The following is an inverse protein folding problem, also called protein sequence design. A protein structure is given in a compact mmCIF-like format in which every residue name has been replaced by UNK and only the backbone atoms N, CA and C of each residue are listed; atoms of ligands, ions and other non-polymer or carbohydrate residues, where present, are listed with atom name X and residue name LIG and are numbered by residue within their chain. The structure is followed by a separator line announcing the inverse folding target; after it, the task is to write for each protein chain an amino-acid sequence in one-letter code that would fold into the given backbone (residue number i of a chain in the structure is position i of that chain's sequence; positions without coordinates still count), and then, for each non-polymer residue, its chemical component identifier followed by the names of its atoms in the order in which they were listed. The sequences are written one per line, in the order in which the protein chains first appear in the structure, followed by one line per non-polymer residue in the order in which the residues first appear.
data_IF_072374284465
#
_entry.id   IF_072374284465
#
_cell.length_a   1.000
_cell.length_b   1.000
_cell.length_c   1.000
_cell.angle_alpha   90.00
_cell.angle_beta   90.00
_cell.angle_gamma   90.00
#
_symmetry.space_group_name_H-M   'P 1'
#
loop_
_entity.id
_entity.type
_entity.pdbx_description
1 polymer ?
#
# COMPACT_ATOMS: atom_id res chain seq x y z
N UNK A 1 2.22 -10.32 -16.10
CA UNK A 1 2.85 -9.36 -15.08
C UNK A 1 3.71 -9.40 -14.73
N UNK A 2 5.30 -8.27 -14.66
CA UNK A 2 6.35 -8.93 -14.11
C UNK A 2 6.58 -8.86 -12.81
N UNK A 3 7.46 -9.27 -11.80
CA UNK A 3 7.20 -9.68 -10.64
C UNK A 3 8.82 -8.91 -10.08
N UNK A 4 8.78 -8.61 -8.87
CA UNK A 4 9.73 -8.48 -7.57
C UNK A 4 9.99 -8.44 -6.82
N UNK A 5 10.87 -9.08 -5.90
CA UNK A 5 10.88 -9.51 -4.73
C UNK A 5 10.57 -8.18 -3.83
N UNK A 6 10.14 -7.98 -2.41
CA UNK A 6 9.64 -7.23 -1.80
C UNK A 6 10.88 -7.04 -0.47
N UNK A 7 11.69 -5.64 -0.72
CA UNK A 7 12.19 -5.55 0.30
C UNK A 7 13.24 -6.66 0.62
N UNK A 8 13.83 -7.45 2.10
CA UNK A 8 14.73 -8.27 2.08
C UNK A 8 14.05 -9.28 2.77
N UNK A 9 12.58 -9.70 2.07
CA UNK A 9 11.55 -10.62 1.91
C UNK A 9 11.88 -11.71 1.01
N UNK A 10 11.04 -12.72 1.42
CA UNK A 10 11.05 -13.49 0.23
C UNK A 10 9.56 -13.92 -0.61
N UNK A 11 9.00 -12.48 0.09
CA UNK A 11 7.43 -12.09 -0.99
C UNK A 11 7.82 -11.41 -1.91
N UNK A 12 6.90 -12.20 -3.56
CA UNK A 12 7.34 -11.56 -4.51
C UNK A 12 5.62 -10.73 -5.22
N UNK A 13 5.87 -9.67 -5.26
CA UNK A 13 5.05 -8.69 -6.15
C UNK A 13 4.96 -8.31 -7.17
N UNK A 14 3.96 -7.67 -7.65
CA UNK A 14 4.17 -6.99 -9.25
C UNK A 14 4.81 -6.06 -9.13
N UNK A 15 5.72 -6.14 -10.69
CA UNK A 15 6.37 -4.74 -10.68
C UNK A 15 5.65 -3.31 -10.40
N UNK A 16 4.83 -3.44 -11.01
CA UNK A 16 4.01 -2.33 -10.87
C UNK A 16 2.63 -2.34 -9.71
N UNK A 17 2.94 -1.76 -8.89
CA UNK A 17 2.00 -1.03 -8.11
C UNK A 17 0.79 -0.29 -7.46
N UNK A 18 -0.52 0.15 -7.58
CA UNK A 18 -1.64 0.78 -7.19
C UNK A 18 -1.44 1.28 -5.76
N UNK A 19 -1.68 2.59 -5.58
CA UNK A 19 -1.69 3.34 -4.68
C UNK A 19 -3.19 3.75 -4.77
N UNK A 20 -3.61 3.78 -2.95
CA UNK A 20 -5.28 3.39 -2.95
C UNK A 20 -5.89 4.90 -2.46
N UNK A 21 -4.75 5.84 -1.87
CA UNK A 21 -5.07 7.21 -1.81
C UNK A 21 -6.32 8.27 -2.42
N UNK A 22 -6.42 8.25 -3.10
CA UNK A 22 -7.84 8.77 -3.98
C UNK A 22 -9.07 7.90 -3.93
N UNK A 23 -8.94 6.96 -3.37
CA UNK A 23 -10.18 6.24 -2.91
C UNK A 23 -11.24 6.77 -1.72
N UNK A 24 -10.16 7.80 -1.62
CA UNK A 24 -10.82 8.10 0.00
C UNK A 24 -10.54 9.51 0.50
N UNK A 25 -9.31 9.54 -0.02
CA UNK A 25 -8.39 11.37 0.21
C UNK A 25 -8.72 12.31 -0.85
N UNK A 26 -8.14 13.22 -0.42
CA UNK A 26 -8.00 14.35 -1.21
C UNK A 26 -9.57 14.69 -1.76
N UNK A 27 -9.46 15.99 -2.73
CA UNK A 27 -10.72 16.74 -3.39
C UNK A 27 -11.69 16.19 -3.37
N UNK A 28 -11.77 14.80 -3.86
CA UNK A 28 -12.68 13.82 -4.63
C UNK A 28 -12.07 12.29 -4.67
N UNK A 29 -13.19 11.23 -4.17
CA UNK A 29 -13.18 10.57 -4.40
C UNK A 29 -13.11 9.94 -6.09
N UNK A 30 -12.06 8.40 -6.03
CA UNK A 30 -12.50 8.39 -7.77
C UNK A 30 -13.51 7.78 -8.57
N UNK A 31 -14.47 7.45 -7.47
CA UNK A 31 -16.16 6.98 -7.96
C UNK A 31 -16.76 6.88 -6.68
N UNK A 32 -17.80 6.49 -7.27
CA UNK A 32 -18.76 5.90 -5.71
C UNK A 32 -18.20 4.38 -5.19
N UNK A 33 -18.59 3.97 -4.42
CA UNK A 33 -17.73 2.72 -3.69
C UNK A 33 -17.67 1.53 -4.33
N UNK A 34 -18.51 1.17 -5.16
CA UNK A 34 -19.07 -0.20 -5.95
C UNK A 34 -18.25 0.37 -7.30
N UNK A 35 -18.04 1.25 -7.97
CA UNK A 35 -17.04 1.49 -8.64
C UNK A 35 -15.38 1.80 -8.44
N UNK A 36 -15.32 1.70 -7.18
CA UNK A 36 -13.94 1.92 -6.44
C UNK A 36 -13.79 0.41 -6.08
N UNK A 37 -14.66 -0.20 -5.74
CA UNK A 37 -14.22 -1.93 -5.69
C UNK A 37 -14.28 -2.86 -6.59
N UNK A 38 -14.61 -2.54 -8.05
CA UNK A 38 -14.11 -2.85 -9.32
C UNK A 38 -13.51 -2.44 -10.12
N UNK A 39 -12.71 -0.99 -9.64
CA UNK A 39 -11.63 -0.35 -10.32
C UNK A 39 -10.14 -1.56 -9.62
N UNK A 40 -10.18 -1.80 -8.19
CA UNK A 40 -9.46 -2.59 -7.37
C UNK A 40 -9.59 -3.83 -7.74
N UNK A 41 -10.56 -4.41 -8.27
CA UNK A 41 -10.42 -5.95 -8.54
C UNK A 41 -10.71 -5.75 -10.35
N UNK A 42 -10.23 -5.23 -10.74
CA UNK A 42 -9.77 -4.64 -12.22
C UNK A 42 -8.22 -4.71 -12.07
N UNK A 43 -7.68 -3.87 -11.50
CA UNK A 43 -6.32 -3.93 -10.97
C UNK A 43 -5.92 -5.61 -10.36
N UNK A 44 -6.43 -6.51 -9.45
CA UNK A 44 -6.24 -7.70 -9.62
C UNK A 44 -6.18 -8.38 -11.05
N UNK A 45 -7.28 -8.48 -11.84
CA UNK A 45 -7.23 -9.19 -12.90
C UNK A 45 -6.24 -9.01 -13.90
N UNK A 46 -5.74 -7.59 -13.81
CA UNK A 46 -4.19 -7.59 -14.28
C UNK A 46 -2.95 -8.29 -13.83
N UNK A 47 -3.56 -8.73 -12.85
CA UNK A 47 -1.95 -9.35 -11.90
C UNK A 47 -1.15 -8.53 -11.43
N UNK A 48 -1.91 -7.02 -10.92
CA UNK A 48 -1.44 -5.89 -9.62
C UNK A 48 -1.64 -6.71 -8.28
N UNK A 49 -0.30 -6.95 -7.49
CA UNK A 49 -0.41 -8.03 -6.49
C UNK A 49 0.11 -6.50 -5.19
N UNK A 50 0.49 -5.52 -5.42
CA UNK A 50 1.33 -4.87 -4.50
C UNK A 50 0.20 -3.45 -4.86
N UNK A 51 -0.32 -3.25 -3.32
CA UNK A 51 -1.58 -2.13 -3.04
C UNK A 51 -1.07 -1.33 -2.27
N UNK A 52 -1.02 0.03 -1.85
CA UNK A 52 -0.33 0.96 -1.12
C UNK A 52 -1.69 1.74 -0.07
N UNK A 53 -1.67 1.81 0.76
CA UNK A 53 -2.83 2.45 1.67
C UNK A 53 -2.29 2.86 3.03
N UNK A 54 -3.02 3.81 3.63
CA UNK A 54 -2.63 4.18 4.99
C UNK A 54 -3.85 4.67 6.08
N UNK A 55 -3.85 5.00 7.20
CA UNK A 55 -4.65 5.49 8.22
C UNK A 55 -5.31 6.47 7.85
N UNK A 56 -4.26 7.49 7.43
CA UNK A 56 -4.13 8.55 6.68
C UNK A 56 -5.30 9.02 5.76
N UNK A 57 -5.27 8.31 4.97
CA UNK A 57 -5.70 8.15 3.62
C UNK A 57 -7.11 7.98 3.53
N UNK A 58 -8.07 9.13 4.44
CA UNK A 58 -9.55 9.33 4.82
C UNK A 58 -9.57 8.74 5.67
N UNK A 59 -9.46 9.40 6.80
CA UNK A 59 -9.17 8.66 8.75
C UNK A 59 -10.06 7.50 8.82
N UNK A 60 -9.38 6.25 8.83
CA UNK A 60 -10.14 4.77 8.96
C UNK A 60 -10.86 4.93 7.92
N UNK A 61 -11.50 5.36 7.00
CA UNK A 61 -12.00 4.65 5.62
C UNK A 61 -11.32 4.02 4.72
N UNK A 62 -9.98 4.16 4.17
CA UNK A 62 -9.57 3.82 3.06
C UNK A 62 -9.11 2.29 3.05
N UNK A 63 -8.62 2.07 4.16
CA UNK A 63 -8.21 0.69 4.53
C UNK A 63 -9.40 -0.22 4.42
N UNK A 64 -10.56 0.10 5.08
CA UNK A 64 -11.32 -0.15 5.27
C UNK A 64 -12.27 -1.13 4.01
N UNK A 65 -12.33 0.23 3.17
CA UNK A 65 -12.83 0.02 1.46
C UNK A 65 -11.89 -0.93 0.72
N UNK A 66 -10.50 -0.98 0.93
CA UNK A 66 -9.47 -1.44 0.40
C UNK A 66 -9.15 -2.86 0.67
N UNK A 67 -10.08 -3.14 1.54
CA UNK A 67 -10.01 -4.68 2.70
C UNK A 67 -11.27 -5.20 2.12
N UNK A 68 -11.75 -4.70 2.13
CA UNK A 68 -13.23 -5.31 1.92
C UNK A 68 -13.05 -5.39 0.08
N UNK A 69 -12.77 -4.16 -0.38
CA UNK A 69 -12.46 -4.96 -2.20
C UNK A 69 -11.31 -6.37 -2.57
N UNK A 70 -10.02 -6.22 -1.78
CA UNK A 70 -9.77 -7.28 -1.53
C UNK A 70 -9.95 -8.40 -1.59
N UNK A 71 -10.97 -8.77 -0.33
CA UNK A 71 -11.05 -9.81 0.59
C UNK A 71 -11.61 -11.09 -0.13
N UNK A 72 -12.08 -10.72 -1.27
CA UNK A 72 -12.32 -12.41 -2.30
C UNK A 72 -11.13 -12.72 -3.02
N UNK A 73 -9.60 -11.85 -2.69
CA UNK A 73 -8.27 -12.46 -3.64
C UNK A 73 -7.48 -12.71 -2.20
N UNK A 74 -7.83 -12.46 -1.13
CA UNK A 74 -7.02 -12.85 -0.23
C UNK A 74 -6.42 -14.51 0.06
N UNK A 75 -4.97 -14.68 -0.44
CA UNK A 75 -4.44 -16.08 -0.17
C UNK A 75 -3.67 -15.65 1.49
N UNK A 76 -4.00 -15.96 2.18
CA UNK A 76 -3.72 -16.07 3.68
C UNK A 76 -2.01 -15.60 3.91
N UNK A 77 -1.16 -16.07 2.77
CA UNK A 77 0.44 -15.89 3.38
C UNK A 77 0.41 -14.40 3.00
N UNK A 78 -0.44 -13.35 2.44
CA UNK A 78 -0.13 -12.28 1.77
C UNK A 78 -0.91 -11.20 2.77
N UNK A 79 -0.82 -11.36 4.01
CA UNK A 79 -1.87 -10.88 5.11
C UNK A 79 -0.64 -10.44 6.13
N UNK A 80 0.23 -11.03 6.01
CA UNK A 80 1.47 -10.72 7.16
C UNK A 80 2.43 -8.97 7.33
N UNK A 81 1.93 -8.67 5.88
CA UNK A 81 2.44 -7.28 5.84
C UNK A 81 1.63 -6.03 6.34
N UNK A 82 0.44 -6.38 5.87
CA UNK A 82 -0.25 -4.95 6.94
C UNK A 82 -0.55 -5.11 8.00
N UNK A 83 -0.82 -6.23 8.62
CA UNK A 83 -1.04 -6.12 9.96
C UNK A 83 0.37 -6.20 10.90
N UNK A 84 1.83 -6.08 10.74
CA UNK A 84 2.87 -6.37 11.31
C UNK A 84 3.39 -4.85 11.41
N UNK A 85 2.37 -4.05 10.30
CA UNK A 85 2.28 -2.29 10.68
C UNK A 85 2.12 -1.74 11.73
N UNK A 86 0.81 -1.74 12.14
CA UNK A 86 -0.02 -1.78 13.46
C UNK A 86 0.80 -2.03 14.45
N UNK A 87 1.51 -3.27 14.66
CA UNK A 87 2.13 -2.89 15.52
C UNK A 87 3.78 -2.77 15.68
N UNK A 88 4.56 -2.08 14.86
CA UNK A 88 5.60 -1.46 15.11
C UNK A 88 5.38 -0.17 15.64
N UNK A 89 6.41 -0.61 16.54
CA UNK A 89 6.67 0.87 17.62
C UNK A 89 8.13 1.57 17.66
N UNK A 90 8.10 2.55 16.98
CA UNK A 90 9.87 3.00 16.60
C UNK A 90 10.17 3.98 17.90
N UNK A 91 11.22 3.67 18.34
CA UNK A 91 12.00 4.06 19.63
C UNK A 91 12.76 5.06 18.89
N UNK A 92 13.08 6.11 19.97
CA UNK A 92 14.41 7.07 19.48
C UNK A 92 15.50 6.71 19.18
N UNK A 93 15.91 5.44 18.95
CA UNK A 93 16.63 4.66 18.42
C UNK A 93 16.90 4.58 16.96
N UNK A 94 15.22 4.05 16.70
CA UNK A 94 15.14 3.53 15.30
C UNK A 94 14.80 4.75 14.17
N UNK A 95 14.21 6.02 15.09
CA UNK A 95 14.20 6.91 14.02
C UNK A 95 15.57 7.79 14.02
N UNK A 96 16.52 7.86 14.87
CA UNK A 96 18.16 7.77 14.76
C UNK A 96 18.42 6.88 13.14
N UNK A 97 18.37 6.23 13.39
CA UNK A 97 18.73 5.34 12.24
C UNK A 97 18.09 5.43 10.77
N UNK A 98 16.88 5.42 11.10
CA UNK A 98 16.17 6.07 9.44
C UNK A 98 16.44 6.95 9.69
N UNK A 99 16.70 8.38 9.70
CA UNK A 99 17.64 9.54 9.67
C UNK A 99 18.70 9.56 8.94
N UNK A 100 19.55 8.85 9.60
CA UNK A 100 20.88 8.26 9.05
C UNK A 100 20.92 7.70 7.95
N UNK A 101 20.37 6.96 8.07
CA UNK A 101 19.92 5.90 6.38
C UNK A 101 19.03 6.60 5.20
N UNK A 102 18.23 7.60 5.77
CA UNK A 102 17.53 8.52 3.99
C UNK A 102 18.60 9.59 4.11
N UNK A 103 19.33 10.05 4.81
CA UNK A 103 20.41 11.05 4.56
C UNK A 103 21.72 10.29 3.45
N UNK A 104 21.56 9.22 3.05
CA UNK A 104 22.04 8.74 2.22
C UNK A 104 21.36 7.87 0.97
N UNK A 105 20.55 8.30 0.63
CA UNK A 105 19.28 7.97 -0.64
C UNK A 105 19.15 9.05 -0.96
N UNK A 106 19.85 8.67 -2.22
CA UNK A 106 19.73 10.16 -3.82
C UNK A 106 17.71 9.85 -3.84
N UNK A 107 17.04 10.92 -3.89
CA UNK A 107 15.68 10.88 -4.19
C UNK A 107 15.71 11.64 -5.04
N UNK A 108 15.04 10.49 -5.90
CA UNK A 108 14.86 10.95 -7.40
C UNK A 108 13.66 10.95 -7.89
N UNK A 109 13.60 12.58 -8.76
CA UNK A 109 12.49 13.08 -8.83
C UNK A 109 11.75 13.77 -8.48
N UNK A 110 10.92 14.87 -8.83
CA UNK A 110 10.38 16.55 -8.34
C UNK A 110 9.20 16.19 -7.83
N UNK A 111 8.71 15.77 -6.80
CA UNK A 111 7.46 16.02 -6.22
C UNK A 111 7.20 17.25 -6.00
N UNK A 112 7.13 18.15 -6.86
CA UNK A 112 7.00 19.64 -7.43
C UNK A 112 7.91 20.09 -8.63
#
# INVERSE_FOLDING_TARGET
MQKRTLGNSNLEVSAIGLGCMRMTFGDKPIGDKAEMIEFLHAAVDRGITFFDTAEVYGPFTNEELVGEALAPFREIERLQENIGAVQVKLTEGDLREIDRAMSTITVLGDRY
#
